data_IF_834947965684
#
_entry.id   IF_834947965684
#
_cell.length_a   1.000
_cell.length_b   1.000
_cell.length_c   1.000
_cell.angle_alpha   90.00
_cell.angle_beta   90.00
_cell.angle_gamma   90.00
#
_symmetry.space_group_name_H-M   'P 1'
#
loop_
_entity.id
_entity.type
_entity.pdbx_description
1 polymer ?
#
# COMPACT_ATOMS: atom_id res chain seq x y z
N UNK A 1 35.13 -5.27 -10.27
CA UNK A 1 34.96 -5.79 -9.27
C UNK A 1 34.05 -6.77 -9.14
N UNK A 2 34.18 -8.63 -8.93
CA UNK A 2 32.64 -9.33 -9.92
C UNK A 2 33.21 -10.02 -8.19
N UNK A 3 33.47 -9.88 -7.18
CA UNK A 3 33.64 -11.00 -5.69
C UNK A 3 32.08 -10.83 -5.06
N UNK A 4 31.69 -11.97 -5.03
CA UNK A 4 30.55 -12.19 -3.81
C UNK A 4 31.10 -13.03 -2.64
N UNK A 5 31.05 -12.26 -1.68
CA UNK A 5 31.10 -12.51 -0.31
C UNK A 5 30.11 -14.02 0.07
N UNK A 6 29.81 -14.67 0.97
CA UNK A 6 28.87 -15.21 1.24
C UNK A 6 28.62 -14.58 2.98
N UNK A 7 27.64 -14.03 3.15
CA UNK A 7 27.16 -13.88 5.20
C UNK A 7 26.59 -14.97 5.34
N UNK A 8 27.07 -15.57 6.62
CA UNK A 8 26.29 -16.32 6.96
C UNK A 8 24.86 -16.03 8.11
N UNK A 9 23.80 -17.16 7.46
CA UNK A 9 22.42 -16.92 7.72
C UNK A 9 22.05 -17.92 9.05
N UNK A 10 22.29 -17.45 10.23
CA UNK A 10 21.88 -18.57 11.04
C UNK A 10 20.28 -18.37 12.05
N UNK A 11 19.69 -19.92 12.38
CA UNK A 11 18.33 -19.17 13.07
C UNK A 11 18.87 -18.28 13.97
N UNK A 12 17.76 -17.14 14.41
CA UNK A 12 17.51 -15.92 15.23
C UNK A 12 18.14 -14.99 14.54
N UNK A 13 18.32 -14.65 13.24
CA UNK A 13 19.11 -13.32 12.60
C UNK A 13 17.35 -12.96 11.80
N UNK A 14 17.37 -11.53 12.02
CA UNK A 14 16.03 -11.23 11.03
C UNK A 14 16.07 -11.17 9.93
N UNK A 15 17.29 -12.02 9.37
CA UNK A 15 16.80 -12.51 7.32
C UNK A 15 17.02 -14.20 7.40
N UNK A 16 16.54 -14.57 8.37
CA UNK A 16 16.21 -16.28 8.93
C UNK A 16 14.75 -16.19 8.15
N UNK A 17 14.49 -16.93 7.57
CA UNK A 17 12.64 -17.19 6.94
C UNK A 17 12.09 -18.99 7.09
N UNK A 18 12.69 -19.49 7.91
CA UNK A 18 11.99 -20.67 8.39
C UNK A 18 10.64 -20.38 8.86
N UNK A 19 9.10 -21.34 8.28
CA UNK A 19 8.31 -20.83 8.37
C UNK A 19 7.45 -20.17 7.82
N UNK A 20 8.15 -19.24 6.92
CA UNK A 20 7.54 -18.23 5.74
C UNK A 20 7.24 -18.68 4.28
N UNK A 21 6.37 -18.32 3.39
CA UNK A 21 5.59 -18.02 2.38
C UNK A 21 6.16 -17.67 1.43
N UNK A 22 6.84 -17.81 0.15
CA UNK A 22 7.02 -16.88 -1.42
C UNK A 22 5.99 -16.86 -1.79
N UNK A 23 5.30 -15.50 -1.79
CA UNK A 23 4.00 -15.21 -2.66
C UNK A 23 4.13 -14.14 -3.34
N UNK A 24 3.06 -14.21 -4.31
CA UNK A 24 2.43 -12.77 -5.06
C UNK A 24 1.73 -12.15 -4.43
N UNK A 25 2.04 -11.23 -3.77
CA UNK A 25 1.02 -10.77 -2.78
C UNK A 25 -0.33 -9.99 -3.29
N UNK A 26 -0.21 -9.58 -4.45
CA UNK A 26 -1.40 -8.74 -5.17
C UNK A 26 -2.06 -10.29 -5.28
N UNK A 27 -2.11 -11.30 -5.71
CA UNK A 27 -3.03 -12.13 -5.59
C UNK A 27 -3.48 -12.97 -4.53
N UNK A 28 -2.97 -12.71 -3.48
CA UNK A 28 -3.64 -12.90 -1.90
C UNK A 28 -4.24 -11.92 -1.61
N UNK A 29 -4.21 -10.59 -1.83
CA UNK A 29 -5.05 -9.49 -1.37
C UNK A 29 -6.00 -9.74 -2.61
N UNK A 30 -6.03 -10.14 -3.97
CA UNK A 30 -7.27 -10.53 -4.89
C UNK A 30 -8.28 -11.46 -3.92
N UNK A 31 -7.48 -12.75 -3.67
CA UNK A 31 -8.03 -13.52 -3.00
C UNK A 31 -8.88 -13.45 -1.59
N UNK A 32 -7.89 -12.32 -1.17
CA UNK A 32 -8.59 -12.12 0.18
C UNK A 32 -9.70 -10.68 -0.20
N UNK A 33 -10.02 -10.06 -0.77
CA UNK A 33 -11.67 -9.72 -1.21
C UNK A 33 -12.12 -10.14 -1.85
N UNK A 34 -12.41 -11.89 -2.42
CA UNK A 34 -13.30 -12.51 -2.88
C UNK A 34 -13.86 -13.06 -1.52
N UNK A 35 -12.96 -13.44 0.08
CA UNK A 35 -13.47 -13.97 0.74
C UNK A 35 -14.58 -12.45 2.02
N UNK A 36 -13.59 -11.80 1.84
CA UNK A 36 -14.43 -10.57 2.31
C UNK A 36 -15.92 -10.67 1.85
N UNK A 37 -16.31 -10.19 0.23
CA UNK A 37 -17.00 -10.39 -0.40
C UNK A 37 -18.24 -10.74 0.10
N UNK A 38 -17.50 -12.77 0.12
CA UNK A 38 -17.96 -14.27 0.66
C UNK A 38 -18.58 -13.60 2.03
N UNK A 39 -17.97 -12.48 2.65
CA UNK A 39 -18.03 -12.62 4.19
C UNK A 39 -19.37 -11.02 4.50
N UNK A 40 -19.82 -10.86 3.44
CA UNK A 40 -20.95 -9.76 3.69
C UNK A 40 -19.95 -8.30 3.61
N UNK A 41 -18.78 -8.19 3.14
CA UNK A 41 -18.45 -6.65 3.30
C UNK A 41 -18.64 -6.36 1.52
N UNK A 42 -18.88 -4.95 2.18
CA UNK A 42 -19.07 -4.56 0.66
C UNK A 42 -17.62 -4.16 0.26
N UNK A 43 -17.64 -4.07 -1.17
CA UNK A 43 -16.60 -3.70 -2.34
C UNK A 43 -16.51 -3.22 -3.28
N UNK A 44 -15.87 -2.08 -3.18
CA UNK A 44 -15.90 -0.70 -4.22
C UNK A 44 -14.34 -0.73 -4.36
N UNK A 45 -13.84 -1.59 -5.60
CA UNK A 45 -12.68 -1.46 -6.41
C UNK A 45 -12.94 0.07 -6.89
N UNK A 46 -11.61 0.61 -7.66
CA UNK A 46 -11.38 2.09 -8.79
C UNK A 46 -11.92 3.04 -7.84
N UNK A 47 -12.55 3.05 -6.38
CA UNK A 47 -12.93 4.28 -6.00
C UNK A 47 -12.14 4.76 -4.89
N UNK A 48 -11.63 5.93 -5.24
CA UNK A 48 -10.95 6.77 -5.09
C UNK A 48 -11.06 7.25 -3.39
N UNK A 49 -11.24 7.07 -1.83
CA UNK A 49 -11.65 8.05 -0.97
C UNK A 49 -10.22 9.67 -1.30
N UNK A 50 -11.20 10.80 -1.33
CA UNK A 50 -10.18 11.62 -1.49
C UNK A 50 -10.31 12.76 -0.33
N UNK A 51 -11.31 12.58 0.10
CA UNK A 51 -11.49 13.93 0.83
C UNK A 51 -12.07 13.27 2.60
N UNK A 52 -11.68 13.72 3.47
CA UNK A 52 -11.66 13.26 4.64
C UNK A 52 -13.10 14.35 5.63
N UNK A 53 -14.17 13.52 5.47
CA UNK A 53 -15.37 14.71 6.43
C UNK A 53 -15.25 14.50 7.70
N UNK A 54 -15.71 15.49 8.40
CA UNK A 54 -15.72 15.82 9.70
C UNK A 54 -16.73 16.35 9.98
N UNK A 55 -16.99 15.92 11.67
CA UNK A 55 -18.28 16.35 12.73
C UNK A 55 -18.25 17.45 13.14
N UNK A 56 -18.82 18.06 13.45
CA UNK A 56 -19.22 19.48 13.80
C UNK A 56 -18.04 19.35 15.40
N UNK A 57 -18.36 18.54 16.08
CA UNK A 57 -17.31 17.91 17.22
C UNK A 57 -15.55 17.99 16.86
N UNK A 58 -15.59 17.85 16.11
CA UNK A 58 -14.16 17.26 15.16
C UNK A 58 -13.60 16.22 15.19
N UNK A 59 -15.00 15.00 15.62
CA UNK A 59 -14.59 13.87 15.01
C UNK A 59 -14.78 13.26 13.63
N UNK A 60 -13.67 12.06 12.98
CA UNK A 60 -14.24 11.93 11.81
C UNK A 60 -15.70 11.36 11.62
N UNK A 61 -16.82 11.72 10.48
CA UNK A 61 -17.27 11.72 10.21
C UNK A 61 -17.15 10.35 9.07
N UNK A 62 -16.27 10.07 8.25
CA UNK A 62 -16.75 9.47 7.04
C UNK A 62 -15.72 10.08 5.81
N UNK A 63 -15.71 9.76 4.78
CA UNK A 63 -14.56 10.02 3.63
C UNK A 63 -15.58 10.16 2.52
N UNK A 64 -15.41 11.15 1.46
CA UNK A 64 -15.78 11.47 0.39
C UNK A 64 -15.04 10.66 -1.04
N UNK A 65 -15.74 10.68 -1.70
CA UNK A 65 -14.60 9.92 -3.08
C UNK A 65 -14.50 11.25 -4.32
N UNK A 66 -13.91 11.16 -5.12
CA UNK A 66 -13.16 12.15 -6.09
C UNK A 66 -14.83 12.72 -6.55
N UNK A 67 -14.51 13.53 -7.46
CA UNK A 67 -15.47 14.14 -8.76
C UNK A 67 -14.70 13.73 -9.84
N UNK A 68 -15.50 13.30 -10.81
CA UNK A 68 -15.60 12.92 -11.90
C UNK A 68 -15.88 13.95 -13.04
N UNK A 69 -15.61 14.09 -14.36
CA UNK A 69 -16.07 15.12 -15.19
C UNK A 69 -15.08 16.30 -15.03
N UNK A 70 -13.77 16.66 -14.15
CA UNK A 70 -13.57 18.20 -13.92
C UNK A 70 -11.70 17.81 -15.52
N UNK A 71 -11.69 18.85 -16.11
CA UNK A 71 -10.99 19.51 -17.13
C UNK A 71 -9.97 19.82 -16.32
N UNK A 72 -8.21 19.32 -17.54
CA UNK A 72 -7.33 19.57 -16.85
C UNK A 72 -6.85 20.95 -16.08
N UNK A 73 -7.93 21.83 -17.16
CA UNK A 73 -7.94 23.28 -16.06
C UNK A 73 -8.84 23.73 -15.31
N UNK A 74 -9.23 22.71 -14.40
CA UNK A 74 -9.84 22.89 -13.45
C UNK A 74 -11.60 23.11 -13.67
N UNK A 75 -11.64 23.34 -14.65
CA UNK A 75 -13.37 23.46 -15.50
C UNK A 75 -14.00 22.52 -15.17
N UNK A 76 -14.81 22.21 -14.52
CA UNK A 76 -16.28 21.16 -14.89
C UNK A 76 -16.77 20.99 -16.37
N UNK A 77 -16.47 19.71 -16.78
CA UNK A 77 -16.99 19.12 -18.24
C UNK A 77 -18.18 19.24 -17.81
N UNK A 78 -19.35 19.01 -18.73
CA UNK A 78 -20.44 18.26 -19.50
C UNK A 78 -21.25 16.85 -18.58
N UNK A 79 -20.15 16.39 -18.24
CA UNK A 79 -19.99 14.94 -17.39
C UNK A 79 -19.70 15.14 -16.21
N UNK A 80 -19.58 16.53 -15.88
CA UNK A 80 -19.49 16.52 -14.29
C UNK A 80 -20.46 15.80 -13.35
N UNK A 81 -19.71 15.33 -12.49
CA UNK A 81 -20.56 14.95 -11.24
C UNK A 81 -19.61 14.61 -10.02
N UNK A 82 -20.38 15.11 -8.69
CA UNK A 82 -19.73 15.26 -7.50
C UNK A 82 -19.60 13.67 -6.74
N UNK A 83 -18.32 13.39 -6.15
CA UNK A 83 -18.21 12.39 -5.63
C UNK A 83 -19.26 12.06 -4.19
N UNK A 84 -19.32 10.82 -3.61
CA UNK A 84 -20.30 10.14 -3.05
C UNK A 84 -19.91 10.53 -1.41
N UNK A 85 -20.56 10.82 -0.68
CA UNK A 85 -20.34 10.85 0.40
C UNK A 85 -20.32 8.99 1.01
N UNK A 86 -19.30 8.67 2.01
CA UNK A 86 -19.70 7.74 2.81
C UNK A 86 -19.73 7.98 4.52
N UNK A 87 -20.44 8.14 5.13
CA UNK A 87 -20.69 8.22 6.93
C UNK A 87 -20.42 6.87 7.46
N UNK A 88 -19.85 7.00 8.17
CA UNK A 88 -19.74 5.64 9.10
C UNK A 88 -19.24 6.29 10.08
N UNK A 89 -19.56 5.29 11.08
CA UNK A 89 -19.16 5.45 12.78
C UNK A 89 -18.01 5.26 13.08
N UNK A 90 -17.19 4.14 12.29
CA UNK A 90 -15.89 4.28 12.29
C UNK A 90 -15.34 4.06 11.02
N UNK A 91 -14.03 5.19 10.91
CA UNK A 91 -13.92 4.96 9.39
C UNK A 91 -12.28 4.61 9.77
N UNK A 92 -11.53 3.51 8.77
CA UNK A 92 -10.36 3.11 9.23
C UNK A 92 -9.72 3.24 7.92
N UNK A 93 -8.42 3.95 8.10
CA UNK A 93 -7.49 4.26 6.86
C UNK A 93 -6.51 3.48 6.82
N UNK A 94 -6.86 3.10 5.50
CA UNK A 94 -5.50 1.75 4.70
C UNK A 94 -4.87 2.51 4.29
N UNK A 95 -4.83 2.97 3.47
CA UNK A 95 -3.88 3.71 2.37
C UNK A 95 -2.61 3.13 2.62
N UNK A 96 -1.77 2.52 3.56
CA UNK A 96 -0.65 1.97 3.26
C UNK A 96 0.50 2.87 3.47
N UNK A 97 1.87 2.93 2.43
CA UNK A 97 2.59 3.80 3.13
C UNK A 97 2.93 4.91 2.49
N UNK A 98 2.87 6.29 3.69
CA UNK A 98 2.77 7.35 3.10
C UNK A 98 1.09 7.83 2.38
N UNK A 99 0.10 6.83 2.84
CA UNK A 99 -0.87 7.58 2.53
C UNK A 99 -1.56 9.51 2.72
N UNK A 100 -2.29 9.51 1.73
CA UNK A 100 -2.56 11.19 1.68
C UNK A 100 -3.60 11.64 2.75
N UNK A 101 -4.66 10.77 2.84
CA UNK A 101 -5.76 11.05 4.03
C UNK A 101 -5.49 11.00 5.34
N UNK A 102 -4.32 9.78 5.28
CA UNK A 102 -3.56 9.64 6.71
C UNK A 102 -2.56 10.70 7.11
N UNK A 103 -1.89 11.42 6.15
CA UNK A 103 -0.74 12.40 6.66
C UNK A 103 -2.61 13.44 7.22
N UNK A 104 -3.29 13.76 6.53
CA UNK A 104 -3.90 15.15 6.81
C UNK A 104 -4.65 15.30 8.31
N UNK A 105 -5.05 13.17 8.54
CA UNK A 105 -5.96 12.84 10.29
C UNK A 105 -4.79 12.75 11.26
N UNK A 106 -2.99 12.89 10.46
CA UNK A 106 -2.31 12.38 11.51
C UNK A 106 -2.07 13.92 11.81
N UNK A 107 -2.31 15.18 11.17
CA UNK A 107 -1.94 16.16 11.17
C UNK A 107 -3.14 17.04 12.01
N UNK A 108 -4.37 16.63 11.36
CA UNK A 108 -5.01 17.16 12.19
C UNK A 108 -5.31 17.04 13.93
N UNK A 109 -5.48 15.90 14.30
CA UNK A 109 -5.25 15.08 15.50
C UNK A 109 -3.81 15.23 16.40
N UNK A 110 -2.19 15.64 15.44
CA UNK A 110 -1.19 16.03 16.19
C UNK A 110 -0.37 14.44 16.42
N UNK A 111 -0.85 13.55 15.58
CA UNK A 111 -0.20 12.08 16.18
C UNK A 111 0.85 11.80 15.95
N UNK A 112 1.43 12.76 15.55
CA UNK A 112 3.27 12.15 14.91
C UNK A 112 3.69 12.87 16.02
N UNK A 113 5.08 12.62 16.40
CA UNK A 113 6.16 13.29 17.36
C UNK A 113 7.43 13.28 16.96
N UNK A 114 7.39 12.76 15.48
CA UNK A 114 8.80 12.41 14.76
C UNK A 114 8.35 12.58 13.28
N UNK A 115 9.14 12.56 12.28
CA UNK A 115 9.08 12.55 10.77
C UNK A 115 9.21 10.88 10.46
N UNK A 116 8.70 10.42 9.64
CA UNK A 116 8.40 9.14 9.07
C UNK A 116 9.88 9.05 8.19
N UNK A 117 10.90 8.04 7.86
CA UNK A 117 11.82 7.38 6.88
C UNK A 117 10.80 6.51 6.03
N UNK A 118 11.30 7.07 4.86
CA UNK A 118 10.96 5.79 3.96
C UNK A 118 11.89 5.32 2.96
N UNK A 119 12.00 3.82 2.35
CA UNK A 119 12.68 3.58 1.03
C UNK A 119 11.88 3.58 0.28
N UNK A 120 12.40 3.71 -1.40
CA UNK A 120 11.92 3.39 -2.58
C UNK A 120 11.86 1.69 -3.04
N UNK A 121 10.94 1.19 -3.06
CA UNK A 121 11.48 -0.78 -3.72
C UNK A 121 10.78 -0.70 -4.90
N UNK A 122 11.99 -1.14 -6.00
CA UNK A 122 11.48 -1.31 -7.33
C UNK A 122 11.38 -2.38 -7.83
N UNK A 123 10.46 -3.03 -8.33
CA UNK A 123 10.13 -4.93 -8.43
C UNK A 123 10.05 -4.75 -10.03
N UNK A 124 10.52 -6.09 -10.58
CA UNK A 124 10.23 -6.48 -11.75
C UNK A 124 9.62 -8.43 -11.90
N UNK A 125 9.16 -8.63 -12.84
CA UNK A 125 8.50 -9.80 -12.55
C UNK A 125 9.29 -10.69 -14.28
N UNK A 126 10.49 -11.83 -14.00
CA UNK A 126 11.12 -12.53 -14.62
C UNK A 126 10.22 -14.05 -15.24
N UNK A 127 10.45 -14.03 -16.46
CA UNK A 127 10.46 -15.44 -17.06
C UNK A 127 11.76 -16.10 -16.96
N UNK A 128 12.28 -17.31 -16.48
CA UNK A 128 13.60 -17.74 -16.87
C UNK A 128 14.00 -19.07 -16.82
N UNK A 129 15.12 -19.69 -17.66
CA UNK A 129 15.54 -20.90 -17.96
C UNK A 129 15.05 -21.61 -16.77
N UNK A 130 14.28 -23.18 -16.92
CA UNK A 130 14.27 -23.48 -16.02
C UNK A 130 15.00 -24.16 -15.50
N UNK A 131 16.07 -24.58 -15.85
CA UNK A 131 17.35 -25.44 -15.16
C UNK A 131 18.01 -24.09 -14.17
N UNK A 132 17.87 -22.87 -14.22
CA UNK A 132 18.51 -21.95 -13.07
C UNK A 132 17.44 -21.72 -12.29
N UNK A 133 16.53 -22.07 -12.51
CA UNK A 133 15.04 -21.55 -10.98
C UNK A 133 14.99 -22.95 -9.97
N UNK A 134 15.10 -22.26 -8.90
CA UNK A 134 15.54 -23.08 -7.91
C UNK A 134 13.95 -22.72 -6.99
N UNK A 135 13.01 -23.41 -6.82
CA UNK A 135 11.53 -23.17 -5.91
C UNK A 135 12.38 -23.23 -4.71
N UNK A 136 11.49 -22.31 -4.30
CA UNK A 136 11.99 -21.95 -2.15
C UNK A 136 13.16 -20.90 -2.41
N UNK A 137 14.05 -20.81 -3.09
CA UNK A 137 15.30 -19.80 -3.10
C UNK A 137 14.93 -18.99 -2.68
N UNK A 138 15.49 -17.98 -1.69
CA UNK A 138 15.51 -16.30 -1.43
C UNK A 138 16.99 -15.49 -1.12
N UNK A 139 16.90 -14.91 -2.10
CA UNK A 139 17.95 -14.38 -2.19
C UNK A 139 18.25 -12.57 -1.59
N UNK A 140 18.96 -12.31 -1.21
CA UNK A 140 19.41 -10.59 -0.55
C UNK A 140 21.02 -10.41 -1.02
N UNK A 141 20.89 -9.13 -1.39
CA UNK A 141 22.16 -8.62 -1.32
C UNK A 141 22.18 -7.58 -1.13
N UNK A 142 23.78 -7.13 -0.93
CA UNK A 142 23.89 -5.42 -0.19
C UNK A 142 25.50 -4.81 -0.50
N UNK A 143 25.84 -3.49 -0.83
CA UNK A 143 26.42 -3.22 -1.02
C UNK A 143 26.60 -2.42 -2.74
N UNK A 144 27.34 -2.98 -3.66
CA UNK A 144 27.11 -2.38 -5.28
C UNK A 144 26.01 -2.56 -6.10
N UNK A 145 25.33 -1.87 -6.34
CA UNK A 145 26.08 -0.10 -7.37
C UNK A 145 25.82 0.79 -5.92
N UNK A 146 25.36 0.74 -5.04
CA UNK A 146 24.98 1.71 -3.93
C UNK A 146 26.76 2.69 -3.36
N UNK A 147 26.66 3.63 -3.97
CA UNK A 147 27.52 4.54 -3.33
C UNK A 147 27.56 4.33 -1.42
N UNK A 148 28.85 4.47 -0.91
CA UNK A 148 28.80 4.34 0.58
C UNK A 148 28.75 5.41 0.82
#
# INVERSE_FOLDING_TARGET
>A
ETGRIPVPVFPGVPLANHGNYIVRLGKVVQWLGEQAEAAGVEVWPEIAASEVLYNEDGSVKGIATSDVGIGKDGAPKDGFARGMEFHAKCTVFAEGCRGHLSKQVLDKFNLRTHAMTYGIGLKELWEIDPAKHRPGYIEHTMGWPLVR
#
